data_IF_093244187780
#
_entry.id   IF_093244187780
#
_cell.length_a   1.000
_cell.length_b   1.000
_cell.length_c   1.000
_cell.angle_alpha   90.00
_cell.angle_beta   90.00
_cell.angle_gamma   90.00
#
_symmetry.space_group_name_H-M   'P 1'
#
loop_
_entity.id
_entity.type
_entity.pdbx_description
1 polymer ?
#
# COMPACT_ATOMS: atom_id res chain seq x y z
N UNK A 1 -30.95 14.49 8.21
CA UNK A 1 -29.68 15.65 8.13
C UNK A 1 -28.66 15.09 6.87
N UNK A 2 -28.70 15.43 5.70
CA UNK A 2 -27.89 14.64 4.82
C UNK A 2 -26.72 14.99 4.91
N UNK A 3 -26.15 15.80 5.99
CA UNK A 3 -24.88 15.75 6.24
C UNK A 3 -24.09 14.66 6.90
N UNK A 4 -24.84 13.53 7.71
CA UNK A 4 -24.37 12.93 8.26
C UNK A 4 -24.30 11.37 7.29
N UNK A 5 -24.99 11.53 6.67
CA UNK A 5 -24.80 10.22 5.31
C UNK A 5 -23.34 10.94 4.59
N UNK A 6 -23.44 11.78 3.97
CA UNK A 6 -22.08 12.39 2.89
C UNK A 6 -20.41 11.93 4.10
N UNK A 7 -20.81 12.33 5.12
CA UNK A 7 -19.31 12.32 5.52
C UNK A 7 -19.04 10.78 6.17
N UNK A 8 -19.74 10.22 6.50
CA UNK A 8 -19.92 8.69 6.42
C UNK A 8 -19.27 7.99 5.49
N UNK A 9 -19.80 8.33 4.36
CA UNK A 9 -19.15 7.72 2.76
C UNK A 9 -18.16 8.38 2.69
N UNK A 10 -17.03 9.41 2.80
CA UNK A 10 -16.43 9.70 2.31
C UNK A 10 -15.11 9.28 3.18
N UNK A 11 -15.66 9.04 4.54
CA UNK A 11 -14.23 7.82 5.43
C UNK A 11 -14.09 6.20 5.20
N UNK A 12 -15.24 6.01 4.24
CA UNK A 12 -15.36 4.12 3.92
C UNK A 12 -14.55 4.36 2.67
N UNK A 13 -14.78 5.44 1.35
CA UNK A 13 -13.67 5.52 0.40
C UNK A 13 -12.52 6.00 0.56
N UNK A 14 -11.96 6.52 1.58
CA UNK A 14 -10.59 7.19 1.88
C UNK A 14 -10.18 6.06 2.35
N UNK A 15 -10.25 4.97 3.18
CA UNK A 15 -10.07 3.50 3.58
C UNK A 15 -9.46 3.10 2.64
N UNK A 16 -10.52 2.66 1.66
CA UNK A 16 -10.31 2.04 0.79
C UNK A 16 -9.51 2.11 -0.61
N UNK A 17 -9.01 3.74 -0.74
CA UNK A 17 -8.09 4.31 -1.17
C UNK A 17 -6.34 4.13 -0.53
N UNK A 18 -6.43 3.91 -0.03
CA UNK A 18 -5.17 3.82 0.77
C UNK A 18 -4.18 2.89 -0.22
N UNK A 19 -3.45 3.14 -0.78
CA UNK A 19 -1.72 2.46 -1.55
C UNK A 19 -1.43 1.68 -0.88
N UNK A 20 -1.10 2.02 0.54
CA UNK A 20 -0.95 0.78 1.35
C UNK A 20 -1.77 -0.49 2.06
N UNK A 21 -2.92 -0.43 2.25
CA UNK A 21 -3.57 -1.10 2.19
C UNK A 21 -4.01 -2.17 1.20
N UNK A 22 -4.02 -1.43 -0.35
CA UNK A 22 -3.78 -2.37 -1.42
C UNK A 22 -3.11 -2.92 -1.89
N UNK A 23 -1.81 -3.10 -1.36
CA UNK A 23 -0.76 -4.27 -1.44
C UNK A 23 -0.86 -4.74 -0.20
N UNK A 24 -1.47 -5.31 0.64
CA UNK A 24 -1.69 -5.66 1.92
C UNK A 24 -1.76 -7.70 1.07
N UNK A 25 -2.85 -7.38 -0.29
CA UNK A 25 -3.33 -8.68 -0.59
C UNK A 25 -2.37 -9.03 -1.66
N UNK A 26 -2.04 -10.16 -1.82
CA UNK A 26 -0.85 -10.91 -2.48
C UNK A 26 -1.18 -10.72 -3.84
N UNK A 27 -2.25 -11.11 -4.26
CA UNK A 27 -2.73 -11.58 -5.79
C UNK A 27 -2.70 -10.02 -6.46
N UNK A 28 -3.59 -8.82 -5.37
CA UNK A 28 -3.65 -7.64 -5.82
C UNK A 28 -1.73 -7.05 -5.99
N UNK A 29 -1.10 -7.60 -5.39
CA UNK A 29 0.35 -6.88 -5.21
C UNK A 29 0.94 -7.67 -5.98
N UNK A 30 0.93 -9.22 -7.00
CA UNK A 30 1.61 -9.93 -8.10
C UNK A 30 0.58 -8.81 -9.72
N UNK A 31 -0.29 -8.88 -9.28
CA UNK A 31 -0.65 -7.39 -10.64
C UNK A 31 -0.17 -6.33 -10.66
N UNK A 32 -0.34 -5.67 -9.02
CA UNK A 32 0.45 -4.52 -9.70
C UNK A 32 2.41 -4.94 -9.86
N UNK A 33 2.73 -6.01 -9.21
CA UNK A 33 4.43 -5.95 -9.81
C UNK A 33 4.58 -6.29 -11.33
N UNK A 34 3.19 -7.00 -11.93
CA UNK A 34 3.20 -7.11 -13.10
C UNK A 34 3.03 -6.02 -13.73
N UNK A 35 2.47 -4.76 -13.70
CA UNK A 35 1.96 -3.54 -14.51
C UNK A 35 3.27 -2.84 -13.89
N UNK A 36 3.93 -2.86 -13.04
CA UNK A 36 5.46 -2.20 -13.04
C UNK A 36 6.41 -2.84 -14.18
N UNK A 37 6.38 -3.97 -14.73
CA UNK A 37 6.98 -4.15 -15.55
C UNK A 37 6.54 -3.50 -17.25
N UNK A 38 5.26 -3.09 -17.17
CA UNK A 38 4.88 -2.77 -18.47
C UNK A 38 3.14 -2.90 -18.11
N UNK A 39 2.26 -2.10 -18.85
CA UNK A 39 0.93 -2.20 -19.10
C UNK A 39 0.68 -3.40 -19.56
N UNK A 40 -0.89 -3.56 -19.31
CA UNK A 40 -1.32 -5.09 -19.58
C UNK A 40 -2.91 -4.45 -19.35
N UNK A 41 -3.58 -5.59 -20.27
CA UNK A 41 -5.10 -5.99 -20.41
C UNK A 41 -4.95 -6.53 -19.49
N UNK A 42 -6.70 -6.69 -18.84
CA UNK A 42 -7.30 -7.43 -18.17
C UNK A 42 -7.01 -9.04 -18.59
N UNK A 43 -7.02 -9.16 -19.60
CA UNK A 43 -6.53 -10.51 -20.13
C UNK A 43 -5.62 -11.24 -20.27
N UNK A 44 -4.61 -10.19 -20.40
CA UNK A 44 -3.09 -10.66 -20.20
C UNK A 44 -2.90 -11.34 -19.10
N UNK A 45 -3.35 -10.73 -18.29
CA UNK A 45 -3.05 -10.41 -16.56
C UNK A 45 -3.47 -11.93 -15.99
N UNK A 46 -4.96 -12.01 -16.61
CA UNK A 46 -5.35 -13.17 -16.11
C UNK A 46 -4.59 -14.28 -17.03
N UNK A 47 -4.34 -14.56 -18.42
CA UNK A 47 -2.97 -15.51 -18.54
C UNK A 47 -1.96 -15.66 -18.13
N UNK A 48 -1.39 -14.57 -17.64
CA UNK A 48 -0.13 -14.86 -16.59
C UNK A 48 -0.42 -14.76 -15.21
N UNK A 49 -1.26 -14.57 -14.64
CA UNK A 49 -1.05 -15.53 -13.19
C UNK A 49 -2.91 -16.12 -13.21
N UNK A 50 -2.86 -17.09 -12.00
CA UNK A 50 -3.77 -17.99 -11.44
C UNK A 50 -5.12 -17.47 -10.93
N UNK A 51 -5.31 -16.23 -11.70
CA UNK A 51 -7.08 -15.79 -11.20
C UNK A 51 -7.70 -15.99 -12.77
N UNK A 52 -9.04 -15.24 -12.20
CA UNK A 52 -10.45 -15.30 -13.10
C UNK A 52 -10.23 -14.21 -13.62
N UNK A 53 -10.34 -13.31 -14.78
CA UNK A 53 -11.24 -12.29 -15.23
C UNK A 53 -11.41 -11.24 -14.72
N UNK A 54 -13.04 -11.73 -13.79
CA UNK A 54 -13.47 -11.35 -13.09
C UNK A 54 -13.09 -10.89 -11.74
N UNK A 55 -11.95 -11.53 -11.17
CA UNK A 55 -10.98 -11.09 -9.91
C UNK A 55 -10.03 -10.06 -10.73
N UNK A 56 -9.29 -10.25 -11.51
CA UNK A 56 -8.56 -9.21 -12.38
C UNK A 56 -9.18 -8.04 -12.20
N UNK A 57 -10.50 -7.88 -12.46
CA UNK A 57 -11.19 -6.61 -12.27
C UNK A 57 -10.94 -6.20 -11.41
N UNK A 58 -11.82 -7.03 -10.30
CA UNK A 58 -12.12 -6.45 -8.99
C UNK A 58 -11.11 -6.02 -8.39
N UNK A 59 -9.79 -6.85 -8.81
CA UNK A 59 -8.22 -6.17 -7.75
C UNK A 59 -7.99 -4.72 -8.54
N UNK A 60 -8.16 -4.72 -9.72
CA UNK A 60 -8.03 -3.55 -10.62
C UNK A 60 -8.38 -2.71 -9.70
N UNK A 61 -9.85 -3.10 -9.93
CA UNK A 61 -10.37 -1.51 -9.19
C UNK A 61 -10.13 -1.04 -8.12
N UNK A 62 -9.50 -1.84 -7.00
CA UNK A 62 -9.21 -1.62 -5.66
C UNK A 62 -7.61 -0.94 -5.91
N UNK A 63 -6.65 -1.04 -7.11
CA UNK A 63 -5.55 -0.78 -7.24
C UNK A 63 -5.95 0.72 -7.75
N UNK A 64 -6.74 1.02 -8.19
CA UNK A 64 -7.36 1.94 -9.06
C UNK A 64 -7.99 3.07 -8.59
N UNK A 65 -8.72 2.56 -7.11
CA UNK A 65 -9.14 3.61 -5.81
C UNK A 65 -8.31 3.98 -5.16
N UNK A 66 -7.29 3.01 -4.97
CA UNK A 66 -6.15 3.57 -4.55
C UNK A 66 -5.15 4.90 -4.71
N UNK A 67 -4.92 4.45 -6.38
CA UNK A 67 -4.80 5.54 -7.17
C UNK A 67 -2.80 5.33 -7.36
N UNK A 68 -3.40 3.70 -7.42
CA UNK A 68 -2.02 2.92 -7.69
C UNK A 68 -2.00 2.71 -9.18
N UNK A 69 -2.68 2.65 -10.24
CA UNK A 69 -3.22 2.39 -11.20
C UNK A 69 -3.73 3.08 -12.35
N UNK A 70 -3.99 3.81 -13.49
CA UNK A 70 -5.29 3.54 -13.89
C UNK A 70 -5.28 3.20 -15.41
N UNK A 71 -6.24 3.15 -15.91
CA UNK A 71 -6.18 2.84 -17.22
C UNK A 71 -6.94 3.50 -18.70
N UNK A 72 -6.37 3.16 -19.81
CA UNK A 72 -6.44 3.99 -20.59
C UNK A 72 -7.45 3.04 -22.43
N UNK A 73 -8.14 3.40 -22.56
CA UNK A 73 -8.71 2.55 -23.93
C UNK A 73 -7.48 2.68 -25.07
N UNK A 74 -7.53 1.51 -25.29
CA UNK A 74 -6.30 1.07 -26.06
C UNK A 74 -6.89 0.47 -27.72
N UNK A 75 -7.62 0.86 -28.37
CA UNK A 75 -8.40 -0.31 -29.64
C UNK A 75 -10.09 -0.26 -29.27
N UNK A 76 -9.92 -1.41 -29.18
CA UNK A 76 -11.27 -1.88 -28.68
C UNK A 76 -11.04 -2.62 -26.95
N UNK A 77 -9.70 -2.68 -26.21
CA UNK A 77 -9.70 -3.26 -24.74
C UNK A 77 -9.14 -1.94 -24.30
N UNK A 78 -8.68 -2.45 -22.71
CA UNK A 78 -8.51 -1.40 -21.48
C UNK A 78 -7.32 -1.92 -21.41
N UNK A 79 -6.22 -0.93 -21.29
CA UNK A 79 -4.99 -1.18 -20.29
C UNK A 79 -4.78 -0.43 -19.32
N UNK A 80 -4.21 -1.07 -18.33
CA UNK A 80 -3.82 -0.35 -17.20
C UNK A 80 -2.20 -0.32 -16.77
N UNK A 81 -2.33 0.41 -16.10
CA UNK A 81 -0.58 0.69 -16.20
C UNK A 81 -0.50 1.90 -14.59
N UNK A 82 0.91 1.65 -14.09
CA UNK A 82 1.39 2.33 -13.05
C UNK A 82 1.33 3.62 -12.77
N UNK A 83 0.72 3.98 -12.02
CA UNK A 83 0.18 5.59 -11.86
C UNK A 83 1.44 6.35 -10.79
N UNK A 84 2.55 7.10 -11.35
CA UNK A 84 3.74 7.20 -10.95
C UNK A 84 3.27 8.02 -9.44
N UNK A 85 2.53 8.83 -9.47
CA UNK A 85 1.76 9.84 -8.53
C UNK A 85 1.23 9.36 -7.00
N UNK A 86 0.74 8.01 -7.69
CA UNK A 86 0.30 7.29 -6.74
C UNK A 86 1.34 6.19 -5.84
N UNK A 87 2.43 5.71 -6.89
CA UNK A 87 3.48 5.28 -6.08
C UNK A 87 4.41 6.01 -5.03
N UNK A 88 4.17 7.15 -5.43
CA UNK A 88 4.98 8.19 -5.22
C UNK A 88 4.17 8.24 -3.59
N UNK A 89 3.42 8.57 -3.26
CA UNK A 89 2.28 8.76 -2.00
C UNK A 89 2.88 7.44 -1.28
N UNK A 90 2.78 6.17 -1.94
CA UNK A 90 3.25 4.92 -1.26
C UNK A 90 4.59 4.97 -0.67
N UNK A 91 5.54 5.35 -1.15
CA UNK A 91 6.78 5.64 -1.21
C UNK A 91 6.78 6.85 0.23
N UNK A 92 6.25 7.92 -0.16
CA UNK A 92 6.47 9.20 1.05
C UNK A 92 5.33 7.98 2.53
N UNK A 93 4.28 7.31 2.17
CA UNK A 93 3.91 6.65 3.71
C UNK A 93 4.87 5.51 3.98
N UNK A 94 5.63 4.97 3.14
CA UNK A 94 6.51 3.71 4.02
C UNK A 94 7.99 4.85 3.96
N UNK A 95 8.68 5.83 3.94
CA UNK A 95 9.32 6.72 4.58
C UNK A 95 8.75 7.11 5.66
N UNK A 96 7.59 7.23 5.80
CA UNK A 96 7.39 7.94 7.08
C UNK A 96 7.49 6.76 8.39
N UNK A 97 6.69 5.62 8.00
CA UNK A 97 6.04 4.73 8.79
C UNK A 97 8.02 3.97 9.11
N UNK A 98 8.59 4.05 8.50
CA UNK A 98 10.09 3.53 8.68
C UNK A 98 10.96 4.36 9.37
N UNK A 99 10.72 5.46 9.31
CA UNK A 99 11.13 6.71 10.05
C UNK A 99 10.73 6.56 11.56
N UNK A 100 9.35 5.72 11.81
CA UNK A 100 8.46 6.06 13.36
C UNK A 100 8.59 4.87 13.63
N UNK A 101 9.37 3.70 12.84
CA UNK A 101 9.70 2.33 13.41
C UNK A 101 10.47 2.35 13.73
N UNK A 102 11.80 3.45 13.11
CA UNK A 102 13.10 3.40 13.63
C UNK A 102 13.65 4.56 14.80
N UNK A 103 12.73 5.14 15.01
CA UNK A 103 12.74 5.95 16.09
C UNK A 103 12.36 5.43 17.54
N UNK A 104 11.47 4.28 17.13
CA UNK A 104 10.32 3.61 18.31
C UNK A 104 11.44 2.68 18.70
N UNK A 105 12.84 1.95 18.00
CA UNK A 105 13.24 1.38 18.44
C UNK A 105 14.39 1.44 18.60
N UNK A 106 15.16 2.98 18.22
CA UNK A 106 15.96 3.93 18.78
C UNK A 106 15.68 4.31 20.86
N UNK A 107 14.53 4.89 21.20
CA UNK A 107 14.17 4.64 22.10
C UNK A 107 14.00 3.38 22.95
N UNK A 108 13.86 2.18 22.64
CA UNK A 108 14.03 0.81 23.21
C UNK A 108 15.03 0.76 23.59
N UNK A 109 16.04 1.24 22.50
CA UNK A 109 17.29 0.65 22.64
C UNK A 109 18.08 1.56 23.62
N UNK A 110 17.83 2.75 23.98
CA UNK A 110 18.34 3.51 25.07
C UNK A 110 17.99 3.31 26.09
N UNK A 111 16.65 2.76 26.52
CA UNK A 111 16.11 2.59 27.39
C UNK A 111 16.69 1.44 28.22
N UNK A 112 17.27 0.25 27.19
CA UNK A 112 17.55 -0.84 27.64
C UNK A 112 19.07 -0.59 27.94
N UNK A 113 19.80 0.62 27.38
CA UNK A 113 21.32 0.60 27.77
C UNK A 113 21.33 1.59 29.26
N UNK A 114 20.59 2.16 29.41
CA UNK A 114 20.28 3.05 30.38
C UNK A 114 19.92 2.22 31.79
N UNK A 115 19.45 1.28 31.36
CA UNK A 115 18.94 0.24 32.36
C UNK A 115 20.10 -0.90 32.64
N UNK A 116 20.36 -1.03 32.06
CA UNK A 116 21.96 -2.00 31.86
C UNK A 116 23.38 -1.19 32.74
N UNK A 117 23.16 0.29 32.67
CA UNK A 117 24.28 1.27 32.98
C UNK A 117 23.85 1.13 34.57
N UNK A 118 22.85 1.75 34.95
CA UNK A 118 22.36 1.82 35.80
C UNK A 118 22.80 0.70 37.15
N UNK A 119 22.20 -0.77 36.60
CA UNK A 119 22.58 -2.24 37.23
C UNK A 119 24.29 -1.98 37.42
N UNK A 120 24.93 -2.23 36.40
CA UNK A 120 26.22 -2.12 36.78
C UNK A 120 26.78 -1.19 37.78
N UNK A 121 26.24 0.08 37.80
CA UNK A 121 26.67 1.47 38.92
C UNK A 121 26.03 0.60 40.49
N UNK A 122 25.00 -0.28 40.13
CA UNK A 122 24.61 -0.53 41.54
C UNK A 122 25.21 -1.78 41.68
N UNK A 123 26.33 -2.43 41.19
CA UNK A 123 26.75 -3.48 41.61
C UNK A 123 28.31 -3.12 42.12
N UNK A 124 28.90 -1.86 41.73
CA UNK A 124 30.17 -1.22 42.19
C UNK A 124 30.39 -1.20 43.87
N UNK A 125 31.08 -1.57 44.40
CA UNK A 125 31.36 -1.24 45.80
C UNK A 125 31.52 0.03 46.39
#
# INVERSE_FOLDING_TARGET
MPNMVSVNLPLVLTYEASPWEALGDGTRRAIFERLVERPRAVGELAGELPVTRPSVSQHLRVLKAAGLVFDRAEGTRRVYAVNAAGVERLRGDLDRFWTQALTAFQSVAERSTKSEGDKQEMKKP
#
